data_IF_735505416819
#
_entry.id   IF_735505416819
#
_cell.length_a   1.000
_cell.length_b   1.000
_cell.length_c   1.000
_cell.angle_alpha   90.00
_cell.angle_beta   90.00
_cell.angle_gamma   90.00
#
_symmetry.space_group_name_H-M   'P 1'
#
loop_
_entity.id
_entity.type
_entity.pdbx_description
1 polymer ?
#
# COMPACT_ATOMS: atom_id res chain seq x y z
N UNK A 1 -10.46 68.26 3.61
CA UNK A 1 -9.30 67.31 2.79
C UNK A 1 -10.17 66.15 2.63
N UNK A 2 -11.07 65.84 1.51
CA UNK A 2 -11.61 64.33 1.78
C UNK A 2 -10.84 63.33 1.39
N UNK A 3 -10.78 62.18 2.17
CA UNK A 3 -9.93 60.80 2.15
C UNK A 3 -10.85 59.75 1.40
N UNK A 4 -11.07 59.66 0.19
CA UNK A 4 -11.64 58.79 -0.61
C UNK A 4 -11.29 57.24 0.51
N UNK A 5 -12.64 56.67 0.97
CA UNK A 5 -12.58 55.17 1.74
C UNK A 5 -13.32 54.47 0.52
N UNK A 6 -13.14 53.28 0.33
CA UNK A 6 -13.28 52.32 -0.34
C UNK A 6 -14.83 51.11 0.67
N UNK A 7 -15.82 51.42 -0.26
CA UNK A 7 -17.27 51.05 0.65
C UNK A 7 -17.00 49.68 1.06
N UNK A 8 -16.29 48.99 0.22
CA UNK A 8 -16.70 47.06 0.24
C UNK A 8 -16.01 46.37 1.55
N UNK A 9 -15.10 46.84 2.60
CA UNK A 9 -14.93 46.06 3.63
C UNK A 9 -16.04 46.45 4.59
N UNK A 10 -16.61 47.32 5.13
CA UNK A 10 -17.55 48.18 6.40
C UNK A 10 -18.63 46.89 6.65
N UNK A 11 -19.39 46.26 6.03
CA UNK A 11 -20.64 45.67 6.24
C UNK A 11 -21.06 44.66 5.81
N UNK A 12 -19.82 43.45 6.66
CA UNK A 12 -20.20 42.20 6.85
C UNK A 12 -20.17 41.55 8.67
N UNK A 13 -20.54 42.41 9.09
CA UNK A 13 -20.66 41.87 10.84
C UNK A 13 -21.74 41.90 11.44
N UNK A 14 -22.89 42.00 10.07
CA UNK A 14 -24.70 41.60 10.62
C UNK A 14 -25.17 40.97 9.36
N UNK A 15 -24.81 39.73 9.17
CA UNK A 15 -26.22 39.29 8.14
C UNK A 15 -26.43 37.90 8.84
N UNK A 16 -27.28 37.51 10.14
CA UNK A 16 -27.66 36.54 9.91
C UNK A 16 -29.50 36.80 9.73
N UNK A 17 -29.66 36.20 8.93
CA UNK A 17 -31.31 35.38 8.20
C UNK A 17 -31.69 35.39 6.84
N UNK A 18 -31.80 33.94 6.19
CA UNK A 18 -32.89 32.93 6.00
C UNK A 18 -33.53 33.82 5.00
N UNK A 19 -33.43 32.91 3.79
CA UNK A 19 -34.39 32.88 2.70
C UNK A 19 -34.27 31.94 1.91
N UNK A 20 -35.59 30.58 1.98
CA UNK A 20 -35.28 29.32 1.63
C UNK A 20 -36.44 29.40 0.19
N UNK A 21 -36.20 28.27 -0.06
CA UNK A 21 -36.97 27.41 -1.14
C UNK A 21 -36.47 28.02 -2.92
N UNK A 22 -35.63 26.86 -3.82
CA UNK A 22 -36.60 26.56 -4.91
C UNK A 22 -35.96 25.15 -5.73
N UNK A 23 -36.56 24.71 -6.12
CA UNK A 23 -36.40 22.97 -5.98
C UNK A 23 -35.46 23.00 -7.30
N UNK A 24 -34.48 21.72 -7.47
CA UNK A 24 -33.84 21.29 -8.46
C UNK A 24 -32.66 20.37 -8.17
N UNK A 25 -32.93 19.11 -7.53
CA UNK A 25 -31.83 17.83 -7.60
C UNK A 25 -31.58 17.37 -8.55
N UNK A 26 -30.81 17.40 -9.54
CA UNK A 26 -30.31 17.04 -10.13
C UNK A 26 -29.16 16.42 -9.64
N UNK A 27 -29.30 15.09 -9.76
CA UNK A 27 -28.25 14.00 -9.23
C UNK A 27 -27.04 14.16 -9.39
N UNK A 28 -25.99 14.77 -8.65
CA UNK A 28 -24.53 14.77 -9.43
C UNK A 28 -24.20 13.88 -9.54
N UNK A 29 -23.95 13.26 -10.70
CA UNK A 29 -23.46 11.92 -11.54
C UNK A 29 -21.79 12.10 -11.41
N UNK A 30 -21.64 11.49 -10.05
CA UNK A 30 -20.37 11.14 -9.34
C UNK A 30 -19.47 10.93 -10.68
N UNK A 31 -18.20 10.97 -10.96
CA UNK A 31 -17.37 10.23 -11.94
C UNK A 31 -16.51 8.73 -11.23
N UNK A 32 -17.24 7.84 -11.72
CA UNK A 32 -16.59 6.15 -11.58
C UNK A 32 -15.57 6.09 -12.02
N UNK A 33 -14.66 7.22 -12.72
CA UNK A 33 -13.39 7.10 -12.86
C UNK A 33 -12.23 7.01 -11.85
N UNK A 34 -12.84 7.44 -10.87
CA UNK A 34 -11.70 7.38 -9.59
C UNK A 34 -11.38 6.44 -9.37
N UNK A 35 -12.50 5.52 -8.75
CA UNK A 35 -12.59 4.19 -8.63
C UNK A 35 -11.54 3.13 -9.64
N UNK A 36 -11.57 3.62 -11.35
CA UNK A 36 -10.84 2.73 -11.87
C UNK A 36 -9.22 3.16 -12.08
N UNK A 37 -9.11 3.84 -11.84
CA UNK A 37 -7.76 4.69 -11.68
C UNK A 37 -6.72 3.70 -10.90
N UNK A 38 -7.69 3.61 -9.15
CA UNK A 38 -6.84 3.10 -8.03
C UNK A 38 -6.75 1.70 -8.26
N UNK A 39 -8.18 0.88 -8.63
CA UNK A 39 -8.38 -0.35 -9.58
C UNK A 39 -7.25 -1.15 -10.45
N UNK A 40 -6.80 -0.18 -11.25
CA UNK A 40 -5.98 -0.23 -12.27
C UNK A 40 -4.54 -0.29 -11.55
N UNK A 41 -4.16 0.55 -10.52
CA UNK A 41 -2.75 0.25 -10.17
C UNK A 41 -2.77 -0.35 -9.11
N UNK A 42 -3.91 -1.00 -8.63
CA UNK A 42 -4.23 -2.40 -7.17
C UNK A 42 -3.76 -3.41 -8.57
N UNK A 43 -4.39 -3.03 -9.44
CA UNK A 43 -4.51 -4.63 -10.40
C UNK A 43 -3.21 -4.91 -11.19
N UNK A 44 -2.23 -3.53 -11.47
CA UNK A 44 -0.95 -3.49 -11.58
C UNK A 44 -0.39 -3.96 -10.75
N UNK A 45 0.03 -3.56 -9.09
CA UNK A 45 0.31 -4.16 -7.99
C UNK A 45 0.60 -5.81 -7.95
N UNK A 46 -0.80 -6.12 -8.00
CA UNK A 46 -0.87 -7.97 -8.32
C UNK A 46 -0.64 -8.54 -9.45
N UNK A 47 -0.17 -8.13 -10.47
CA UNK A 47 0.12 -8.18 -11.61
C UNK A 47 1.83 -8.58 -11.66
N UNK A 48 2.27 -7.06 -10.97
CA UNK A 48 3.83 -6.82 -10.91
C UNK A 48 3.95 -8.28 -9.46
N UNK A 49 3.82 -8.41 -8.80
CA UNK A 49 3.86 -9.59 -7.27
C UNK A 49 3.24 -10.73 -8.36
N UNK A 50 2.36 -11.08 -9.26
CA UNK A 50 2.87 -12.29 -10.07
C UNK A 50 3.85 -12.80 -10.76
N UNK A 51 4.40 -11.56 -11.47
CA UNK A 51 5.54 -11.74 -12.67
C UNK A 51 6.86 -11.87 -11.30
N UNK A 52 6.55 -11.08 -10.01
CA UNK A 52 7.60 -11.77 -9.55
C UNK A 52 7.93 -12.95 -8.48
N UNK A 53 6.63 -13.22 -8.33
CA UNK A 53 6.78 -14.39 -7.44
C UNK A 53 6.97 -15.78 -8.57
N UNK A 54 6.64 -15.78 -9.63
CA UNK A 54 6.91 -16.22 -11.02
C UNK A 54 8.29 -16.58 -11.15
N UNK A 55 9.01 -14.89 -11.04
CA UNK A 55 10.77 -14.78 -11.35
C UNK A 55 11.05 -15.60 -10.25
N UNK A 56 10.58 -15.67 -9.41
CA UNK A 56 11.72 -16.28 -7.58
C UNK A 56 11.60 -17.38 -8.14
N UNK A 57 10.23 -17.85 -8.12
CA UNK A 57 10.07 -19.25 -8.40
C UNK A 57 11.24 -20.10 -10.00
N UNK A 58 11.83 -19.02 -10.98
CA UNK A 58 12.21 -19.80 -12.31
C UNK A 58 13.84 -19.02 -11.58
N UNK A 59 14.54 -18.41 -10.66
CA UNK A 59 15.73 -18.48 -10.27
C UNK A 59 16.07 -20.34 -8.66
N UNK A 60 14.64 -20.52 -8.30
CA UNK A 60 15.02 -21.66 -7.71
C UNK A 60 14.96 -23.16 -8.82
N UNK A 61 15.96 -23.11 -9.82
CA UNK A 61 15.90 -24.34 -10.77
C UNK A 61 15.08 -25.48 -10.31
N UNK A 62 13.51 -25.60 -10.49
CA UNK A 62 13.17 -26.93 -10.05
C UNK A 62 14.05 -28.35 -10.18
N UNK A 63 14.46 -28.17 -11.69
CA UNK A 63 14.54 -29.24 -12.25
C UNK A 63 16.15 -29.88 -11.04
N UNK A 64 16.95 -28.83 -10.65
CA UNK A 64 18.46 -29.34 -9.90
C UNK A 64 18.07 -29.26 -8.25
N UNK A 65 16.92 -28.86 -7.94
CA UNK A 65 16.09 -28.98 -6.68
C UNK A 65 15.51 -30.76 -6.51
N UNK A 66 14.72 -31.04 -7.50
CA UNK A 66 14.32 -31.83 -7.71
C UNK A 66 15.21 -33.35 -7.80
N UNK A 67 15.85 -32.86 -8.54
CA UNK A 67 17.19 -34.35 -9.46
C UNK A 67 17.89 -34.22 -7.75
N UNK A 68 18.52 -32.99 -6.90
CA UNK A 68 19.01 -33.12 -5.48
C UNK A 68 17.90 -33.98 -4.91
N UNK A 69 17.07 -33.55 -5.26
CA UNK A 69 16.01 -34.65 -4.31
C UNK A 69 15.55 -36.09 -4.62
N UNK A 70 16.19 -36.10 -5.62
CA UNK A 70 15.82 -37.81 -6.10
C UNK A 70 17.11 -38.43 -5.63
N UNK A 71 18.73 -37.87 -5.54
CA UNK A 71 19.80 -38.61 -5.12
C UNK A 71 19.82 -38.63 -3.49
N UNK A 72 19.93 -39.88 -2.69
CA UNK A 72 20.54 -40.11 -1.90
C UNK A 72 22.06 -39.84 -2.14
N UNK A 73 22.29 -38.99 -0.88
CA UNK A 73 23.62 -38.26 -0.29
C UNK A 73 24.53 -39.58 0.12
N UNK A 74 25.57 -40.38 -0.76
CA UNK A 74 26.56 -41.39 -0.15
C UNK A 74 26.71 -41.38 0.99
N UNK A 75 26.07 -42.58 1.78
CA UNK A 75 26.60 -43.02 2.66
C UNK A 75 28.56 -42.86 2.72
N UNK A 76 29.25 -42.40 3.88
CA UNK A 76 30.26 -42.77 4.18
C UNK A 76 30.53 -44.26 3.52
N UNK A 77 31.37 -44.60 2.50
CA UNK A 77 32.10 -45.67 2.58
C UNK A 77 32.81 -46.21 3.83
N UNK A 78 32.24 -47.19 5.13
CA UNK A 78 33.12 -47.37 5.97
C UNK A 78 34.05 -48.40 5.43
N UNK A 79 35.14 -48.30 5.43
CA UNK A 79 36.21 -48.94 5.12
C UNK A 79 36.64 -50.44 5.33
N UNK A 80 36.81 -51.38 5.25
CA UNK A 80 36.32 -52.94 5.39
C UNK A 80 38.04 -53.38 6.61
N UNK A 81 37.51 -53.43 7.53
CA UNK A 81 38.17 -54.74 8.18
C UNK A 81 37.61 -55.55 8.54
N UNK A 82 37.78 -56.46 8.42
CA UNK A 82 36.86 -58.13 8.91
C UNK A 82 37.31 -58.17 10.35
N UNK A 83 36.48 -58.91 11.13
CA UNK A 83 36.72 -59.51 12.44
C UNK A 83 34.59 -60.17 12.22
N UNK A 84 34.50 -61.53 12.73
CA UNK A 84 33.46 -61.59 12.81
C UNK A 84 33.11 -61.75 14.68
N UNK A 85 32.01 -60.80 14.71
CA UNK A 85 31.66 -60.84 16.01
C UNK A 85 29.76 -61.00 16.25
N UNK A 86 29.15 -61.73 16.21
CA UNK A 86 27.72 -61.70 16.20
C UNK A 86 27.50 -60.13 16.61
N UNK A 87 26.78 -59.71 15.48
CA UNK A 87 25.96 -57.98 16.13
C UNK A 87 24.80 -58.82 15.62
N UNK A 88 23.75 -57.81 16.04
CA UNK A 88 22.39 -57.73 15.51
C UNK A 88 22.25 -56.86 14.70
N UNK A 89 21.88 -57.42 13.22
CA UNK A 89 22.10 -56.74 12.04
C UNK A 89 21.04 -55.82 12.19
N UNK A 90 21.73 -54.40 12.19
CA UNK A 90 21.35 -53.44 11.69
C UNK A 90 21.10 -53.41 10.14
N UNK A 91 20.55 -53.81 9.93
CA UNK A 91 20.54 -53.69 8.56
C UNK A 91 20.79 -52.73 7.63
N UNK A 92 22.16 -52.85 6.87
CA UNK A 92 22.93 -51.36 6.35
C UNK A 92 21.79 -50.53 5.29
N UNK A 93 21.69 -49.69 4.75
CA UNK A 93 20.98 -49.13 4.11
C UNK A 93 21.18 -49.40 2.86
N UNK A 94 20.55 -50.00 2.01
CA UNK A 94 21.06 -51.13 1.03
C UNK A 94 20.13 -51.22 0.06
N UNK A 95 20.27 -51.26 -1.24
CA UNK A 95 19.57 -51.57 -2.40
C UNK A 95 19.75 -53.42 -2.86
N UNK A 96 19.09 -53.53 -3.08
CA UNK A 96 18.83 -54.83 -3.57
C UNK A 96 19.66 -54.77 -5.09
N UNK A 97 20.78 -55.81 -5.34
CA UNK A 97 21.39 -55.70 -6.70
C UNK A 97 20.55 -55.70 -8.36
N UNK A 98 19.33 -56.69 -7.73
CA UNK A 98 18.77 -56.69 -8.65
C UNK A 98 17.77 -54.98 -9.05
N UNK A 99 17.38 -54.85 -8.36
CA UNK A 99 16.77 -53.25 -8.05
C UNK A 99 17.84 -52.06 -9.07
N UNK A 100 19.14 -52.09 -8.97
CA UNK A 100 20.10 -51.11 -9.09
C UNK A 100 19.98 -50.52 -10.89
N UNK A 101 20.16 -51.33 -11.86
CA UNK A 101 19.68 -51.03 -12.93
C UNK A 101 18.46 -50.29 -13.50
N UNK A 102 17.01 -50.78 -13.20
CA UNK A 102 16.07 -50.24 -13.26
C UNK A 102 15.82 -48.83 -12.51
N UNK A 103 16.76 -48.52 -11.11
CA UNK A 103 16.64 -47.34 -10.42
C UNK A 103 17.66 -46.29 -11.58
N UNK A 104 18.54 -47.13 -11.95
CA UNK A 104 19.79 -45.62 -12.92
C UNK A 104 19.10 -46.04 -13.79
N UNK A 105 18.13 -46.49 -14.43
CA UNK A 105 17.57 -45.61 -15.75
C UNK A 105 16.33 -44.85 -15.82
N UNK A 106 16.14 -45.17 -14.74
CA UNK A 106 14.64 -43.85 -13.95
C UNK A 106 15.37 -42.33 -13.32
N UNK A 107 16.69 -43.08 -12.88
CA UNK A 107 17.80 -41.54 -12.31
C UNK A 107 17.79 -41.11 -14.25
N UNK A 108 18.60 -41.85 -14.98
CA UNK A 108 18.55 -41.29 -16.27
C UNK A 108 17.47 -40.58 -16.93
N UNK A 109 16.52 -40.82 -16.83
CA UNK A 109 14.71 -40.43 -17.14
C UNK A 109 14.77 -39.27 -16.58
N UNK A 110 15.28 -39.18 -15.10
CA UNK A 110 14.66 -37.78 -14.18
C UNK A 110 15.63 -36.67 -14.58
N UNK A 111 16.99 -37.08 -14.89
CA UNK A 111 18.45 -35.97 -15.63
C UNK A 111 17.50 -35.60 -16.73
N UNK A 112 17.28 -36.58 -17.90
CA UNK A 112 16.76 -36.06 -19.05
C UNK A 112 14.99 -35.37 -19.04
N UNK A 113 14.61 -34.81 -17.69
CA UNK A 113 13.52 -34.09 -17.28
C UNK A 113 12.21 -34.55 -17.87
N UNK A 114 12.32 -36.33 -18.36
CA UNK A 114 11.42 -37.24 -18.51
C UNK A 114 10.90 -37.43 -17.54
N UNK A 115 9.88 -36.93 -16.91
CA UNK A 115 9.27 -37.17 -15.90
C UNK A 115 7.72 -37.92 -16.00
N UNK A 116 7.17 -37.94 -17.07
CA UNK A 116 6.31 -39.36 -17.13
C UNK A 116 6.44 -40.76 -17.57
N UNK A 117 7.94 -40.79 -18.49
CA UNK A 117 8.50 -41.88 -18.85
C UNK A 117 9.31 -42.29 -17.39
N UNK A 118 9.18 -41.55 -16.81
CA UNK A 118 10.46 -42.03 -14.98
C UNK A 118 9.24 -42.84 -14.30
N UNK A 119 7.77 -42.01 -14.17
CA UNK A 119 6.88 -42.49 -13.49
C UNK A 119 6.25 -43.99 -13.99
N UNK A 120 6.27 -43.87 -15.61
CA UNK A 120 5.96 -45.43 -15.91
C UNK A 120 7.03 -46.30 -15.42
N UNK A 121 8.30 -46.17 -15.64
CA UNK A 121 8.98 -47.27 -15.35
C UNK A 121 9.21 -47.27 -13.74
N UNK A 122 8.66 -46.58 -13.14
CA UNK A 122 8.43 -46.92 -11.68
C UNK A 122 7.80 -48.05 -11.06
N UNK A 123 6.86 -48.42 -12.18
CA UNK A 123 5.63 -49.72 -11.78
C UNK A 123 6.67 -51.02 -11.95
N UNK A 124 7.47 -50.85 -12.85
CA UNK A 124 8.58 -52.23 -13.09
C UNK A 124 9.48 -52.41 -12.07
N UNK A 125 9.49 -51.62 -10.68
CA UNK A 125 10.14 -51.56 -9.56
C UNK A 125 9.05 -51.70 -8.87
N UNK A 126 8.07 -51.52 -8.68
CA UNK A 126 6.74 -51.50 -7.87
C UNK A 126 6.05 -53.16 -7.75
N UNK A 127 6.55 -53.82 -8.59
CA UNK A 127 6.23 -55.22 -8.46
C UNK A 127 7.19 -56.41 -7.57
N UNK A 128 8.71 -55.82 -7.44
CA UNK A 128 9.28 -56.07 -6.41
C UNK A 128 8.73 -56.69 -5.13
N UNK A 129 8.34 -57.31 -4.52
CA UNK A 129 8.16 -57.81 -3.51
C UNK A 129 9.16 -57.94 -1.81
N UNK A 130 8.26 -57.80 -1.09
CA UNK A 130 9.17 -57.77 0.24
C UNK A 130 10.53 -56.32 0.15
N UNK A 131 9.94 -55.15 -0.40
CA UNK A 131 10.84 -54.04 -0.05
C UNK A 131 11.01 -53.60 1.22
N UNK A 132 12.72 -53.14 1.50
CA UNK A 132 12.86 -52.71 2.95
C UNK A 132 12.39 -51.33 2.68
N UNK A 133 12.53 -50.82 4.23
CA UNK A 133 11.98 -49.40 4.23
C UNK A 133 13.20 -48.18 3.28
N UNK A 134 14.14 -48.57 3.34
CA UNK A 134 15.03 -47.78 2.74
C UNK A 134 14.74 -47.84 1.20
N UNK A 135 14.62 -49.32 0.60
CA UNK A 135 14.33 -49.02 -0.65
C UNK A 135 12.80 -48.47 -1.04
N UNK A 136 11.74 -48.29 -0.22
CA UNK A 136 10.78 -47.08 -0.46
C UNK A 136 10.92 -46.37 -0.65
N UNK A 137 12.05 -46.01 0.27
CA UNK A 137 12.09 -44.34 0.81
C UNK A 137 13.31 -43.93 -0.98
N UNK A 138 13.69 -44.71 -1.34
CA UNK A 138 14.55 -44.37 -2.52
C UNK A 138 13.39 -44.27 -3.80
N UNK A 139 12.67 -45.36 -3.87
CA UNK A 139 11.69 -44.98 -4.39
C UNK A 139 10.45 -44.31 -4.44
N UNK A 140 10.36 -43.69 -3.33
CA UNK A 140 9.35 -42.45 -3.37
C UNK A 140 9.97 -40.88 -3.47
N UNK A 141 11.41 -40.80 -3.24
CA UNK A 141 12.38 -39.99 -3.74
C UNK A 141 11.86 -40.10 -5.12
N UNK A 142 12.19 -40.87 -6.07
CA UNK A 142 12.35 -40.93 -7.47
C UNK A 142 10.71 -40.35 -7.91
N UNK A 143 10.13 -41.09 -7.73
CA UNK A 143 8.22 -41.11 -7.57
C UNK A 143 7.98 -39.28 -7.63
N UNK A 144 8.08 -38.94 -6.39
CA UNK A 144 8.31 -37.45 -6.33
C UNK A 144 8.80 -36.42 -6.79
N UNK A 145 9.87 -36.67 -7.43
CA UNK A 145 10.74 -36.23 -8.49
C UNK A 145 10.18 -36.49 -9.95
N UNK A 146 10.11 -37.56 -10.31
CA UNK A 146 9.49 -38.06 -11.93
C UNK A 146 7.76 -37.40 -11.46
N UNK A 147 7.20 -37.05 -10.57
CA UNK A 147 6.04 -36.43 -10.67
C UNK A 147 5.64 -35.00 -10.92
N UNK A 148 7.15 -34.87 -10.34
CA UNK A 148 7.16 -33.07 -10.17
C UNK A 148 7.47 -32.35 -11.47
N UNK A 149 7.94 -33.24 -12.21
CA UNK A 149 8.66 -32.69 -13.66
C UNK A 149 7.44 -33.16 -14.76
N UNK A 150 6.34 -33.84 -14.56
CA UNK A 150 5.25 -34.20 -15.03
C UNK A 150 4.43 -33.77 -14.61
N UNK A 151 4.58 -32.65 -13.68
CA UNK A 151 3.42 -31.29 -13.60
C UNK A 151 2.24 -32.18 -12.52
N UNK A 152 2.23 -33.72 -12.20
CA UNK A 152 1.58 -33.87 -11.60
C UNK A 152 2.01 -33.89 -9.85
N UNK A 153 1.36 -32.77 -9.30
CA UNK A 153 1.36 -32.21 -7.82
C UNK A 153 0.88 -32.85 -7.07
N UNK A 154 -0.03 -33.83 -6.92
CA UNK A 154 -0.78 -34.54 -6.02
C UNK A 154 0.08 -35.95 -5.85
N UNK A 155 0.66 -36.24 -6.71
CA UNK A 155 1.35 -38.03 -6.90
C UNK A 155 2.59 -37.06 -6.37
N UNK A 156 3.31 -35.90 -6.73
CA UNK A 156 4.75 -35.52 -6.25
C UNK A 156 4.02 -35.57 -4.59
N UNK A 157 3.18 -34.54 -4.60
CA UNK A 157 2.92 -34.34 -2.91
C UNK A 157 3.10 -35.70 -2.12
N UNK A 158 2.16 -36.57 -2.28
CA UNK A 158 2.11 -38.11 -1.67
C UNK A 158 3.34 -38.78 -1.34
N UNK A 159 4.19 -38.68 -2.41
CA UNK A 159 5.28 -39.21 -2.64
C UNK A 159 6.51 -38.87 -1.47
N UNK A 160 6.05 -37.67 -1.66
CA UNK A 160 7.20 -36.47 -0.52
C UNK A 160 6.77 -36.46 0.75
N UNK A 161 5.52 -36.49 0.80
CA UNK A 161 4.87 -36.97 2.59
C UNK A 161 5.38 -38.22 2.54
N UNK A 162 5.24 -39.68 2.03
CA UNK A 162 6.01 -40.23 2.27
C UNK A 162 7.68 -40.55 2.68
N UNK A 163 8.47 -39.76 2.21
CA UNK A 163 9.72 -39.70 2.34
C UNK A 163 9.83 -38.75 3.66
N UNK A 164 9.09 -38.09 3.80
CA UNK A 164 8.61 -36.68 5.03
C UNK A 164 8.78 -38.27 6.30
N UNK A 165 7.83 -38.69 6.21
CA UNK A 165 7.29 -39.87 7.33
C UNK A 165 8.53 -40.85 7.24
N UNK A 166 9.25 -40.83 6.88
CA UNK A 166 10.46 -42.20 6.79
C UNK A 166 11.56 -41.62 7.60
N UNK A 167 11.33 -40.52 8.41
CA UNK A 167 12.10 -39.89 9.44
C UNK A 167 14.06 -39.75 8.79
N UNK A 168 14.43 -40.25 7.62
CA UNK A 168 15.53 -40.30 7.20
C UNK A 168 15.72 -39.07 6.52
N UNK A 169 14.98 -37.74 6.51
CA UNK A 169 15.68 -37.02 5.92
C UNK A 169 16.54 -35.69 6.53
N UNK A 170 17.58 -35.19 6.89
CA UNK A 170 18.06 -34.21 7.82
C UNK A 170 16.59 -33.09 7.36
N UNK A 171 16.78 -32.16 8.60
CA UNK A 171 15.91 -30.98 8.66
C UNK A 171 15.89 -30.07 7.30
N UNK A 172 17.10 -29.74 7.08
CA UNK A 172 17.20 -28.61 5.61
C UNK A 172 16.96 -29.79 4.42
N UNK A 173 16.92 -30.78 4.26
CA UNK A 173 16.47 -31.67 3.67
C UNK A 173 14.18 -31.64 3.47
N UNK A 174 14.06 -31.66 4.39
CA UNK A 174 12.83 -32.22 4.91
C UNK A 174 12.06 -30.46 4.35
N UNK A 175 12.84 -28.92 4.62
CA UNK A 175 12.36 -28.08 4.09
C UNK A 175 12.20 -27.61 2.37
N UNK A 176 13.59 -28.17 2.05
CA UNK A 176 13.72 -28.07 0.70
C UNK A 176 12.28 -29.10 0.15
N UNK A 177 12.10 -29.66 0.51
CA UNK A 177 11.00 -30.55 -0.14
C UNK A 177 9.48 -29.95 0.44
N UNK A 178 9.50 -29.46 1.89
CA UNK A 178 8.10 -28.78 1.23
C UNK A 178 7.64 -27.57 0.45
N UNK A 179 9.56 -27.03 0.39
CA UNK A 179 9.49 -25.99 -0.85
C UNK A 179 9.02 -26.20 -2.15
N UNK A 180 9.41 -27.03 -2.56
CA UNK A 180 9.28 -28.15 -3.89
C UNK A 180 7.73 -28.37 -4.39
N UNK A 181 6.88 -28.71 -2.93
CA UNK A 181 5.78 -29.45 -3.16
C UNK A 181 5.01 -28.14 -3.08
N UNK A 182 4.94 -27.11 -2.88
CA UNK A 182 4.22 -26.02 -2.79
C UNK A 182 4.18 -25.09 -3.88
N UNK A 183 5.67 -25.44 -4.51
CA UNK A 183 5.72 -24.62 -5.75
C UNK A 183 5.83 -25.61 -6.75
N UNK A 184 5.15 -26.93 -6.69
CA UNK A 184 4.14 -28.07 -7.73
C UNK A 184 2.93 -27.33 -7.64
N UNK A 185 2.37 -27.56 -6.47
CA UNK A 185 0.94 -26.78 -6.62
C UNK A 185 0.14 -25.57 -7.11
N UNK A 186 1.66 -24.92 -6.74
CA UNK A 186 1.33 -23.43 -7.35
C UNK A 186 1.28 -23.03 -8.72
N UNK A 187 2.98 -23.84 -9.15
CA UNK A 187 2.39 -24.11 -10.94
C UNK A 187 0.76 -24.82 -11.52
N UNK A 188 0.52 -25.94 -10.70
CA UNK A 188 -0.31 -26.71 -11.28
C UNK A 188 -2.04 -25.69 -10.69
N UNK A 189 -1.88 -24.10 -10.49
CA UNK A 189 -2.63 -23.54 -10.16
C UNK A 189 -3.71 -24.17 -8.70
N UNK A 190 -3.39 -24.44 -8.06
CA UNK A 190 -3.67 -25.30 -7.03
C UNK A 190 -3.72 -24.42 -5.57
N UNK A 191 -4.06 -23.13 -5.57
CA UNK A 191 -3.39 -22.71 -4.59
C UNK A 191 -4.32 -22.78 -3.16
N UNK A 192 -5.01 -23.03 -3.22
CA UNK A 192 -5.84 -24.04 -1.41
C UNK A 192 -4.76 -25.06 -1.63
N UNK A 193 -4.01 -25.88 -1.99
CA UNK A 193 -2.78 -27.19 -1.54
C UNK A 193 -1.53 -26.28 -1.27
N UNK A 194 -1.84 -25.28 -2.22
CA UNK A 194 -0.06 -24.36 -2.08
C UNK A 194 -0.04 -23.44 -0.64
N UNK A 195 -1.44 -23.28 -0.07
CA UNK A 195 -1.30 -22.43 1.04
C UNK A 195 -1.51 -23.33 1.99
N UNK A 196 -1.45 -24.57 1.89
CA UNK A 196 -1.47 -25.63 3.36
C UNK A 196 0.22 -26.37 3.20
N UNK A 197 0.78 -26.16 2.07
CA UNK A 197 2.30 -26.30 1.98
C UNK A 197 2.96 -25.47 2.99
N UNK A 198 3.02 -24.05 1.96
CA UNK A 198 3.60 -22.96 2.81
C UNK A 198 3.26 -22.80 4.33
N UNK A 199 2.23 -23.08 4.71
CA UNK A 199 2.13 -23.06 6.09
C UNK A 199 2.58 -24.10 7.13
N UNK A 200 2.75 -25.72 6.42
CA UNK A 200 3.35 -26.41 6.70
C UNK A 200 4.92 -26.32 6.77
N UNK A 201 5.48 -25.56 5.62
CA UNK A 201 7.18 -25.24 5.49
C UNK A 201 7.42 -23.88 6.58
N UNK A 202 6.61 -23.54 6.97
CA UNK A 202 6.62 -22.58 7.91
C UNK A 202 6.86 -23.51 9.40
N UNK A 203 5.67 -23.64 9.90
CA UNK A 203 5.49 -24.48 10.77
C UNK A 203 6.66 -25.67 11.07
N UNK A 204 7.87 -26.15 10.25
CA UNK A 204 8.43 -26.82 10.34
C UNK A 204 9.94 -26.27 10.52
N UNK A 205 10.07 -24.93 10.09
CA UNK A 205 11.23 -24.27 10.91
C UNK A 205 11.74 -23.30 9.40
N UNK A 206 11.48 -23.20 8.24
CA UNK A 206 11.40 -22.76 6.94
C UNK A 206 11.41 -20.92 7.48
N UNK A 207 12.27 -20.30 6.56
CA UNK A 207 11.82 -19.33 7.19
C UNK A 207 12.47 -17.88 5.96
N UNK A 208 12.40 -18.58 4.84
CA UNK A 208 12.37 -17.75 3.18
C UNK A 208 11.44 -16.83 3.04
N UNK A 209 12.07 -15.70 2.57
CA UNK A 209 11.08 -14.59 2.49
C UNK A 209 10.41 -14.83 1.25
N UNK A 210 10.76 -15.28 0.06
CA UNK A 210 10.05 -15.80 -1.18
C UNK A 210 8.83 -16.83 -0.99
N UNK A 211 8.55 -17.76 0.35
CA UNK A 211 7.87 -18.76 0.89
C UNK A 211 6.68 -18.13 1.25
N UNK A 212 7.15 -17.05 2.05
CA UNK A 212 5.92 -15.99 2.87
C UNK A 212 5.31 -15.42 1.99
N UNK A 213 5.88 -14.85 0.41
CA UNK A 213 5.26 -14.22 -0.55
C UNK A 213 3.66 -15.64 -1.26
N UNK A 214 4.71 -16.53 -1.48
CA UNK A 214 4.07 -17.21 -2.06
C UNK A 214 3.04 -17.36 -1.34
N UNK A 215 2.60 -18.12 -0.11
CA UNK A 215 1.65 -17.80 1.16
C UNK A 215 0.43 -17.44 0.83
N UNK A 216 1.28 -15.84 1.20
CA UNK A 216 0.23 -15.03 0.90
C UNK A 216 -0.87 -14.75 -0.18
N UNK A 217 0.11 -15.37 -1.40
CA UNK A 217 -0.47 -14.99 -3.25
C UNK A 217 -1.81 -16.28 -2.89
N UNK A 218 -1.15 -17.45 -2.34
CA UNK A 218 -1.69 -18.44 -3.09
C UNK A 218 -3.28 -18.54 -1.98
N UNK A 219 -2.73 -18.10 -0.64
CA UNK A 219 -4.18 -17.62 0.13
C UNK A 219 -5.24 -16.83 -1.15
N UNK A 220 -4.57 -15.67 -1.15
CA UNK A 220 -5.46 -14.59 -1.68
C UNK A 220 -6.29 -14.78 -3.07
N UNK A 221 -5.44 -15.78 -4.09
CA UNK A 221 -6.10 -16.83 -4.84
C UNK A 221 -6.89 -17.52 -4.63
N UNK A 222 -6.95 -18.27 -3.93
CA UNK A 222 -7.90 -19.24 -2.91
C UNK A 222 -9.17 -18.82 -2.23
N UNK A 223 -9.36 -17.60 -2.30
CA UNK A 223 -10.31 -16.59 -1.86
C UNK A 223 -10.15 -16.45 0.06
N UNK A 224 -9.09 -17.42 0.43
CA UNK A 224 -8.81 -17.00 1.62
C UNK A 224 -8.33 -15.71 2.36
N UNK A 225 -9.22 -14.96 2.05
CA UNK A 225 -8.93 -13.25 2.70
C UNK A 225 -8.39 -12.91 4.19
N UNK A 226 -8.98 -13.95 4.98
CA UNK A 226 -9.11 -13.73 6.27
C UNK A 226 -7.35 -14.48 6.38
N UNK A 227 -6.90 -15.51 6.02
CA UNK A 227 -5.93 -15.76 6.18
C UNK A 227 -4.44 -14.90 5.86
N UNK A 228 -4.84 -14.30 4.09
CA UNK A 228 -3.89 -13.92 3.68
C UNK A 228 -3.63 -12.58 4.73
N UNK A 229 -4.80 -11.92 5.08
CA UNK A 229 -4.57 -10.53 5.59
C UNK A 229 -3.92 -10.70 6.82
N UNK A 230 -4.13 -11.99 7.92
CA UNK A 230 -2.83 -12.13 8.75
C UNK A 230 -2.15 -12.54 8.80
N UNK A 231 -1.88 -12.99 7.83
CA UNK A 231 0.24 -13.42 7.73
C UNK A 231 0.45 -12.11 7.01
N UNK A 232 -0.50 -11.42 6.33
CA UNK A 232 0.50 -9.86 5.93
C UNK A 232 0.81 -8.97 7.13
N UNK A 233 0.10 -9.04 8.37
CA UNK A 233 -0.20 -8.53 9.11
C UNK A 233 1.05 -8.93 10.00
N UNK A 234 1.20 -10.13 10.27
CA UNK A 234 2.55 -11.25 10.96
C UNK A 234 3.90 -10.35 10.75
N UNK A 235 3.82 -10.03 9.08
CA UNK A 235 4.83 -10.01 8.38
C UNK A 235 5.24 -8.41 8.67
N UNK A 236 4.32 -8.00 8.52
CA UNK A 236 4.74 -6.28 8.93
C UNK A 236 5.31 -5.88 10.36
N UNK A 237 4.67 -6.76 11.25
CA UNK A 237 5.05 -6.98 12.93
C UNK A 237 6.49 -7.06 12.88
N UNK A 238 6.75 -8.34 12.10
CA UNK A 238 8.18 -9.16 11.98
C UNK A 238 9.13 -7.40 10.88
N UNK A 239 8.85 -7.02 10.27
CA UNK A 239 9.57 -6.14 9.72
C UNK A 239 9.62 -4.97 10.07
N UNK A 240 8.76 -4.44 11.10
CA UNK A 240 8.45 -3.52 11.68
C UNK A 240 9.81 -3.67 13.23
N UNK A 241 9.57 -4.45 14.05
CA UNK A 241 10.90 -5.46 15.08
C UNK A 241 11.58 -5.19 14.09
N UNK A 242 12.24 -5.19 13.12
CA UNK A 242 13.25 -5.40 12.40
C UNK A 242 14.12 -3.97 11.77
N UNK A 243 13.18 -3.03 12.35
CA UNK A 243 13.39 -1.69 11.66
C UNK A 243 13.13 -1.47 10.14
N UNK A 244 12.36 -2.22 9.56
CA UNK A 244 12.52 -2.53 8.14
C UNK A 244 10.58 -1.50 7.88
N UNK A 245 10.68 -1.01 6.21
CA UNK A 245 9.32 -0.61 6.59
C UNK A 245 8.62 -1.89 5.72
N UNK A 246 7.32 -1.71 5.60
CA UNK A 246 6.00 -2.75 4.98
C UNK A 246 6.38 -2.18 3.44
N UNK A 247 7.21 -3.58 2.89
CA UNK A 247 6.69 -3.62 1.28
C UNK A 247 5.82 -2.77 0.60
N UNK A 248 5.70 -1.70 -0.09
CA UNK A 248 4.36 -1.15 -0.81
C UNK A 248 3.12 -2.04 -1.76
N UNK A 249 4.26 -3.06 -2.01
CA UNK A 249 2.85 -4.29 -3.17
C UNK A 249 2.28 -5.16 -1.89
N UNK A 250 2.53 -5.29 -0.78
CA UNK A 250 2.19 -6.31 0.39
C UNK A 250 1.15 -5.03 0.86
N UNK A 251 1.55 -3.63 1.28
CA UNK A 251 0.09 -2.97 1.51
C UNK A 251 -0.60 -2.97 0.76
N UNK A 252 -0.65 -2.80 -0.79
CA UNK A 252 -1.58 -2.54 -1.73
C UNK A 252 -2.37 -4.23 -1.76
N UNK A 253 -1.92 -5.54 -1.32
CA UNK A 253 -2.33 -6.52 -1.28
C UNK A 253 -3.12 -6.48 -0.14
N UNK A 254 -3.00 -6.50 0.94
CA UNK A 254 -3.59 -5.61 2.11
C UNK A 254 -5.23 -4.85 1.74
N UNK A 255 -4.79 -4.02 1.29
CA UNK A 255 -5.58 -2.59 0.99
C UNK A 255 -6.53 -4.02 -0.01
N UNK A 256 -6.06 -4.57 -0.97
CA UNK A 256 -7.10 -5.46 -1.78
C UNK A 256 -7.89 -6.17 -1.43
N UNK A 257 -7.51 -7.21 -0.37
CA UNK A 257 -8.01 -7.91 0.47
C UNK A 257 -9.32 -7.14 1.37
N UNK A 258 -8.59 -6.38 1.83
CA UNK A 258 -10.22 -5.41 2.78
C UNK A 258 -11.06 -4.77 1.92
N UNK A 259 -11.13 -4.06 0.69
CA UNK A 259 -12.09 -4.06 -0.28
C UNK A 259 -12.51 -5.29 -0.49
N UNK A 260 -12.30 -6.87 -0.86
CA UNK A 260 -13.00 -7.69 -0.93
C UNK A 260 -13.83 -8.08 0.08
N UNK A 261 -13.17 -7.88 1.20
CA UNK A 261 -13.86 -8.00 2.32
C UNK A 261 -15.09 -6.96 2.96
N UNK A 262 -15.20 -5.92 2.41
CA UNK A 262 -15.93 -4.73 2.33
C UNK A 262 -15.65 -4.53 3.43
N UNK A 263 -14.51 -4.52 4.32
CA UNK A 263 -13.63 -3.33 5.24
C UNK A 263 -13.55 -2.28 5.08
N UNK A 264 -14.32 -1.73 5.40
CA UNK A 264 -13.65 -0.17 5.23
C UNK A 264 -12.74 0.27 6.00
N UNK A 265 -12.62 0.23 7.53
CA UNK A 265 -12.13 0.44 8.35
C UNK A 265 -10.52 -0.15 8.13
N UNK A 266 -10.30 -1.25 7.97
CA UNK A 266 -8.98 -2.04 7.72
C UNK A 266 -8.88 -1.41 6.34
N UNK A 267 -8.95 -1.22 5.21
CA UNK A 267 -8.88 -0.57 4.06
C UNK A 267 -8.29 1.02 4.25
N UNK A 268 -9.01 1.53 5.42
CA UNK A 268 -8.60 3.08 5.07
C UNK A 268 -7.48 3.22 6.00
N UNK A 269 -7.17 1.89 7.02
CA UNK A 269 -5.68 1.97 8.20
C UNK A 269 -4.65 1.52 7.01
N UNK A 270 -5.28 0.74 6.12
CA UNK A 270 -3.97 0.32 5.25
C UNK A 270 -3.32 1.36 3.98
N UNK A 271 -4.55 2.46 3.58
CA UNK A 271 -4.21 4.08 3.14
C UNK A 271 -3.82 4.65 3.97
N UNK A 272 -3.52 4.75 4.88
CA UNK A 272 -3.06 5.47 5.96
C UNK A 272 -1.01 4.96 5.94
N UNK A 273 -1.65 3.88 5.92
CA UNK A 273 -0.01 3.05 6.29
C UNK A 273 1.14 3.50 4.44
N UNK A 274 0.18 2.98 3.26
CA UNK A 274 0.96 3.82 2.16
C UNK A 274 1.08 4.96 2.16
N UNK A 275 0.54 5.88 2.50
CA UNK A 275 0.54 7.60 2.61
C UNK A 275 1.64 7.62 3.61
N UNK A 276 2.28 7.06 4.79
CA UNK A 276 2.97 6.88 5.34
C UNK A 276 4.19 6.63 4.60
N UNK A 277 4.36 5.74 4.49
CA UNK A 277 5.79 4.62 3.94
C UNK A 277 5.89 5.16 2.19
N UNK A 278 4.97 5.76 1.61
CA UNK A 278 4.90 5.72 0.11
C UNK A 278 3.78 6.89 -0.34
N UNK A 279 4.15 7.75 -0.48
CA UNK A 279 3.67 9.10 -0.35
C UNK A 279 2.60 9.80 -1.67
N UNK A 280 2.46 8.53 -2.33
CA UNK A 280 2.41 9.07 -4.00
C UNK A 280 0.61 9.48 -4.03
N UNK A 281 0.90 10.20 -5.71
CA UNK A 281 -0.31 11.03 -5.81
C UNK A 281 -1.70 10.45 -5.73
N UNK A 282 -1.76 9.14 -5.88
CA UNK A 282 -2.82 8.18 -6.11
C UNK A 282 -3.20 7.68 -4.22
N UNK A 283 -2.19 7.55 -3.78
CA UNK A 283 -3.01 7.26 -2.58
C UNK A 283 -3.47 8.55 -1.71
N UNK A 284 -2.90 9.68 -1.83
CA UNK A 284 -3.31 11.01 -1.63
C UNK A 284 -4.55 11.43 -1.81
N UNK A 285 -5.04 10.94 -3.69
CA UNK A 285 -6.41 11.29 -3.99
C UNK A 285 -7.54 10.46 -2.98
N UNK A 286 -7.13 9.06 -2.72
CA UNK A 286 -7.75 8.10 -2.40
C UNK A 286 -8.37 8.43 -1.11
N UNK A 287 -6.84 9.30 -0.07
CA UNK A 287 -7.06 9.28 1.35
C UNK A 287 -8.11 10.50 1.34
N UNK A 288 -7.87 11.35 0.57
CA UNK A 288 -8.55 12.71 0.32
C UNK A 288 -9.69 12.60 0.18
N UNK A 289 -10.40 11.84 -0.67
CA UNK A 289 -11.50 11.24 -1.44
C UNK A 289 -12.53 10.44 -0.03
N UNK A 290 -12.23 9.82 0.21
CA UNK A 290 -12.67 9.09 1.79
C UNK A 290 -13.39 9.88 2.29
N UNK A 291 -12.24 11.07 2.83
CA UNK A 291 -12.02 11.50 3.86
C UNK A 291 -13.67 12.73 3.42
N UNK A 292 -13.28 13.59 2.17
CA UNK A 292 -14.21 13.78 1.66
C UNK A 292 -15.75 13.69 1.56
N UNK A 293 -16.06 12.33 1.15
CA UNK A 293 -16.89 12.26 0.27
C UNK A 293 -17.41 11.19 1.82
N UNK A 294 -17.00 11.05 3.07
CA UNK A 294 -17.81 10.77 4.09
C UNK A 294 -19.09 10.85 4.34
N UNK A 295 -20.44 10.42 4.64
CA UNK A 295 -21.48 10.94 4.90
C UNK A 295 -21.30 12.01 6.01
N UNK A 296 -21.87 13.05 6.20
CA UNK A 296 -22.26 14.21 7.06
C UNK A 296 -20.65 15.06 7.11
N UNK A 297 -19.74 14.64 6.48
CA UNK A 297 -18.49 15.63 6.27
C UNK A 297 -19.13 17.05 5.92
N UNK A 298 -18.58 18.05 6.61
CA UNK A 298 -19.02 19.15 6.92
C UNK A 298 -18.56 19.88 5.53
N UNK A 299 -19.79 20.33 4.96
CA UNK A 299 -19.61 21.53 3.47
C UNK A 299 -18.43 22.82 4.00
N UNK A 300 -18.58 23.10 5.44
CA UNK A 300 -17.56 24.04 5.51
C UNK A 300 -16.13 24.36 5.30
N UNK A 301 -15.56 22.51 5.23
CA UNK A 301 -14.58 22.33 5.18
C UNK A 301 -13.95 21.88 3.91
N UNK A 302 -15.10 22.51 2.76
CA UNK A 302 -14.39 22.37 1.24
C UNK A 302 -13.00 22.82 0.63
N UNK A 303 -13.31 24.46 1.11
CA UNK A 303 -11.66 25.09 0.91
C UNK A 303 -10.25 24.56 1.66
N UNK A 304 -10.78 23.51 2.77
CA UNK A 304 -9.40 22.91 3.51
C UNK A 304 -9.13 21.68 2.80
N UNK A 305 -10.23 21.19 2.54
CA UNK A 305 -9.94 19.93 1.27
C UNK A 305 -9.58 20.44 0.23
N UNK A 306 -9.56 21.54 -0.49
CA UNK A 306 -9.12 22.29 -1.67
C UNK A 306 -7.40 22.65 -1.39
N UNK A 307 -7.33 23.05 -0.10
CA UNK A 307 -5.79 23.55 0.47
C UNK A 307 -5.20 22.30 0.30
N UNK A 308 -5.35 21.13 1.03
CA UNK A 308 -4.80 20.05 0.99
C UNK A 308 -4.45 18.84 -0.48
N UNK A 309 -5.62 18.93 -1.51
CA UNK A 309 -5.57 18.83 -2.95
C UNK A 309 -4.54 19.31 -3.24
N UNK A 310 -4.43 20.86 -3.35
CA UNK A 310 -3.18 21.48 -3.59
C UNK A 310 -2.44 21.39 -3.18
N UNK A 311 -1.81 21.25 -2.12
CA UNK A 311 -0.68 20.82 -1.44
C UNK A 311 0.15 19.65 -1.75
N UNK A 312 -0.57 18.42 -1.96
CA UNK A 312 -0.54 16.75 -2.84
C UNK A 312 -0.34 16.84 -3.78
N UNK A 313 -0.71 18.30 -4.67
CA UNK A 313 -0.47 17.64 -6.22
C UNK A 313 -1.87 17.64 -6.56
N UNK A 314 -2.66 16.98 -6.19
CA UNK A 314 -4.19 16.24 -6.55
C UNK A 314 -5.56 17.40 -6.69
N UNK A 315 -5.30 18.60 -7.06
CA UNK A 315 -6.09 19.51 -7.72
C UNK A 315 -5.98 18.45 -9.64
N UNK A 316 -6.65 18.39 -10.42
CA UNK A 316 -6.90 17.15 -11.42
C UNK A 316 -7.31 18.73 -12.87
N UNK A 317 -8.67 18.78 -12.40
CA UNK A 317 -9.55 19.82 -13.33
C UNK A 317 -9.38 21.10 -13.49
N UNK A 318 -9.61 21.66 -14.49
CA UNK A 318 -9.86 23.29 -14.86
C UNK A 318 -10.92 24.05 -13.75
N UNK A 319 -11.78 23.08 -13.46
CA UNK A 319 -12.74 23.43 -13.14
C UNK A 319 -13.08 23.33 -11.81
N UNK A 320 -11.84 22.12 -10.88
CA UNK A 320 -11.49 22.85 -9.47
C UNK A 320 -10.68 23.53 -9.45
N UNK A 321 -9.70 24.01 -10.23
CA UNK A 321 -8.96 25.32 -10.28
C UNK A 321 -9.53 26.69 -10.24
N UNK A 322 -10.47 26.51 -10.63
CA UNK A 322 -11.33 27.41 -11.36
C UNK A 322 -12.67 27.93 -9.73
N UNK A 323 -13.39 27.18 -9.91
CA UNK A 323 -14.06 27.42 -8.20
C UNK A 323 -13.67 27.61 -7.56
N UNK A 324 -12.36 26.60 -6.58
CA UNK A 324 -11.26 27.31 -5.83
C UNK A 324 -11.19 28.55 -5.72
N UNK A 325 -10.51 29.02 -6.48
CA UNK A 325 -10.07 30.44 -6.81
C UNK A 325 -11.17 31.48 -6.27
N UNK A 326 -12.49 31.08 -7.53
CA UNK A 326 -13.44 32.44 -6.97
C UNK A 326 -14.20 31.79 -5.73
N UNK A 327 -14.15 31.19 -4.93
CA UNK A 327 -14.47 30.73 -3.83
C UNK A 327 -13.31 31.33 -2.85
N UNK A 328 -12.56 31.76 -3.56
CA UNK A 328 -11.06 32.28 -2.27
C UNK A 328 -11.23 33.83 -2.55
N UNK A 329 -11.49 33.91 -3.89
CA UNK A 329 -11.94 35.57 -4.16
C UNK A 329 -12.77 36.12 -3.26
N UNK A 330 -13.93 35.05 -3.37
CA UNK A 330 -15.65 35.56 -2.88
C UNK A 330 -15.31 35.77 -1.47
N UNK A 331 -14.39 34.99 -0.89
CA UNK A 331 -13.86 35.11 0.73
C UNK A 331 -13.02 36.22 1.08
N UNK A 332 -12.44 36.86 0.21
CA UNK A 332 -12.02 37.83 0.37
C UNK A 332 -10.26 37.41 0.32
N UNK A 333 -9.84 36.09 0.19
CA UNK A 333 -8.58 35.94 0.13
C UNK A 333 -8.06 35.78 -1.30
N UNK A 334 -7.55 37.02 -1.65
CA UNK A 334 -6.94 37.66 -3.32
C UNK A 334 -5.84 36.60 -3.28
N UNK A 335 -4.59 36.60 -2.54
CA UNK A 335 -3.59 35.40 -2.70
C UNK A 335 -3.52 34.30 -2.63
N UNK A 336 -4.78 33.71 -1.84
CA UNK A 336 -4.82 32.09 -1.93
C UNK A 336 -5.87 31.84 -3.45
N UNK A 337 -6.59 32.79 -3.41
CA UNK A 337 -7.12 32.90 -5.51
C UNK A 337 -6.25 32.69 -6.40
N UNK A 338 -5.40 33.95 -5.92
CA UNK A 338 -4.25 33.83 -7.22
C UNK A 338 -3.02 32.30 -7.49
N UNK A 339 -3.05 31.56 -6.29
CA UNK A 339 -2.30 30.68 -6.19
C UNK A 339 -2.72 29.50 -7.02
N UNK A 340 -4.51 29.39 -7.01
CA UNK A 340 -5.01 27.71 -7.08
C UNK A 340 -4.50 28.57 -8.60
N UNK A 341 -5.04 29.52 -9.59
CA UNK A 341 -4.48 30.31 -10.77
C UNK A 341 -3.66 29.63 -11.33
N UNK A 342 -2.27 29.98 -10.59
CA UNK A 342 -1.11 30.31 -10.90
C UNK A 342 -0.75 28.81 -11.25
N UNK A 343 -0.95 27.53 -10.00
CA UNK A 343 -0.91 26.51 -10.33
C UNK A 343 -1.77 25.74 -11.82
N UNK A 344 -3.03 25.95 -11.35
CA UNK A 344 -3.33 26.22 -12.79
C UNK A 344 -3.31 25.93 -13.86
N UNK A 345 -2.51 27.50 -14.20
CA UNK A 345 -2.31 27.81 -15.58
C UNK A 345 -0.70 26.98 -15.71
N UNK A 346 0.54 26.85 -14.80
CA UNK A 346 1.66 25.98 -15.01
C UNK A 346 1.35 24.68 -14.75
N UNK A 347 0.38 23.83 -14.28
CA UNK A 347 -0.21 22.60 -15.43
C UNK A 347 -0.78 22.79 -16.28
N UNK A 348 -0.70 23.83 -16.82
CA UNK A 348 -1.55 23.92 -18.78
C UNK A 348 -2.54 23.18 -18.49
N UNK A 349 -3.69 23.26 -17.25
CA UNK A 349 -4.99 22.88 -17.14
C UNK A 349 -6.38 24.08 -17.20
N UNK A 350 -5.41 25.11 -16.96
CA UNK A 350 -6.29 26.38 -17.17
C UNK A 350 -5.27 27.01 -17.94
N UNK A 351 -5.75 28.20 -18.95
CA UNK A 351 -5.62 28.62 -20.13
C UNK A 351 -5.94 28.16 -21.52
N UNK A 352 -6.36 26.64 -21.62
CA UNK A 352 -6.83 26.16 -22.77
C UNK A 352 -7.85 25.44 -22.94
N UNK A 353 -7.81 25.06 -24.27
CA UNK A 353 -9.61 24.88 -24.70
C UNK A 353 -10.50 25.77 -24.39
N UNK A 354 -11.77 25.15 -24.95
CA UNK A 354 -13.29 26.61 -25.11
C UNK A 354 -13.00 27.50 -24.21
N UNK A 355 -12.87 27.24 -22.61
CA UNK A 355 -12.86 28.37 -21.31
C UNK A 355 -11.91 28.72 -21.65
N UNK A 356 -11.19 29.02 -22.29
CA UNK A 356 -9.34 29.51 -21.86
C UNK A 356 -9.76 31.08 -21.66
N UNK A 357 -10.48 31.62 -22.33
CA UNK A 357 -10.71 33.71 -22.17
C UNK A 357 -11.33 33.56 -21.20
N UNK A 358 -12.36 32.58 -20.56
CA UNK A 358 -12.84 32.92 -19.37
C UNK A 358 -11.94 32.64 -17.89
N UNK A 359 -10.69 31.53 -18.21
CA UNK A 359 -9.76 31.40 -17.47
C UNK A 359 -9.11 32.69 -17.26
N UNK A 360 -8.60 33.21 -18.57
CA UNK A 360 -7.44 34.51 -18.63
C UNK A 360 -8.28 35.63 -17.78
N UNK A 361 -9.34 36.35 -17.65
CA UNK A 361 -10.25 37.05 -17.27
C UNK A 361 -10.22 37.23 -15.70
N UNK A 362 -10.98 36.00 -15.51
CA UNK A 362 -10.47 35.66 -13.81
C UNK A 362 -8.87 35.65 -13.28
N UNK A 363 -8.15 35.20 -14.34
CA UNK A 363 -6.98 35.74 -13.74
C UNK A 363 -6.50 37.66 -13.68
N UNK A 364 -6.67 37.84 -14.62
CA UNK A 364 -6.56 39.34 -14.86
C UNK A 364 -7.18 39.93 -13.00
N UNK A 365 -8.73 39.66 -13.14
CA UNK A 365 -9.49 40.18 -11.96
C UNK A 365 -8.83 39.70 -10.29
N UNK A 366 -8.05 38.70 -10.20
CA UNK A 366 -7.56 38.08 -9.35
C UNK A 366 -5.85 38.86 -8.79
N UNK A 367 -5.35 38.81 -10.21
CA UNK A 367 -4.17 39.82 -10.38
C UNK A 367 -4.51 41.40 -9.76
N UNK A 368 -5.16 41.93 -9.84
CA UNK A 368 -5.84 43.15 -10.04
C UNK A 368 -6.15 43.10 -8.28
N UNK A 369 -7.28 42.06 -7.73
CA UNK A 369 -7.07 41.93 -6.27
C UNK A 369 -6.26 42.12 -5.58
N UNK A 370 -5.29 40.81 -5.76
CA UNK A 370 -3.68 40.59 -5.26
C UNK A 370 -2.99 42.19 -5.35
N UNK A 371 -2.80 43.33 -6.20
CA UNK A 371 -2.46 44.18 -5.84
C UNK A 371 -3.27 45.27 -4.80
N UNK A 372 -4.42 45.30 -5.09
CA UNK A 372 -5.00 45.93 -4.24
C UNK A 372 -4.91 45.81 -2.60
N UNK A 373 -4.67 44.36 -2.22
CA UNK A 373 -5.27 43.87 -0.92
C UNK A 373 -3.37 43.99 -0.67
N UNK A 374 -2.54 43.85 -1.40
CA UNK A 374 -1.01 44.24 -0.93
C UNK A 374 -1.09 45.23 -0.70
N UNK A 375 -1.55 46.35 -0.77
CA UNK A 375 -1.53 48.09 -0.49
C UNK A 375 -1.83 48.22 1.18
N UNK A 376 -3.12 47.29 1.17
CA UNK A 376 -3.93 47.51 2.55
C UNK A 376 -3.32 46.46 3.51
N UNK A 377 -2.41 45.57 3.07
CA UNK A 377 -2.57 44.82 4.06
C UNK A 377 -1.95 44.63 5.30
N UNK A 378 -0.74 46.01 5.53
CA UNK A 378 0.06 46.58 6.80
C UNK A 378 -1.39 47.09 7.30
N UNK A 379 -2.14 48.08 6.79
CA UNK A 379 -3.18 48.78 7.31
C UNK A 379 -4.02 47.75 8.09
N UNK A 380 -4.50 46.59 7.23
CA UNK A 380 -5.33 45.94 8.01
C UNK A 380 -4.97 44.60 9.03
N UNK A 381 -3.43 44.89 8.90
CA UNK A 381 -2.45 44.29 10.16
C UNK A 381 -2.67 44.91 11.31
N UNK A 382 -2.71 46.42 11.37
CA UNK A 382 -2.70 47.13 12.16
C UNK A 382 -4.06 47.19 12.74
N UNK A 383 -5.09 46.77 12.07
CA UNK A 383 -6.59 47.30 12.37
C UNK A 383 -7.04 45.95 13.28
N UNK A 384 -6.38 45.19 12.53
CA UNK A 384 -7.04 42.93 13.02
C UNK A 384 -6.13 43.23 14.75
N UNK A 385 -4.93 43.74 14.48
CA UNK A 385 -4.05 43.90 16.31
C UNK A 385 -4.77 44.39 17.13
N UNK A 386 -5.11 45.59 16.69
CA UNK A 386 -5.89 47.04 18.03
C UNK A 386 -7.09 46.68 18.34
N UNK A 387 -8.12 45.81 17.23
CA UNK A 387 -9.55 45.56 17.53
C UNK A 387 -9.31 44.76 18.30
N UNK A 388 -8.15 43.23 18.38
CA UNK A 388 -8.56 42.56 19.45
C UNK A 388 -9.38 41.30 18.76
N UNK A 389 -9.77 41.62 17.61
CA UNK A 389 -10.87 40.11 17.13
C UNK A 389 -9.67 39.27 16.68
N UNK A 390 -9.58 38.10 16.95
CA UNK A 390 -8.89 36.85 16.94
C UNK A 390 -9.42 36.29 15.25
N UNK A 391 -10.64 36.29 14.83
CA UNK A 391 -10.84 36.30 13.44
C UNK A 391 -10.23 36.62 13.04
N UNK A 392 -10.33 38.29 12.92
CA UNK A 392 -9.87 39.41 11.75
C UNK A 392 -8.07 38.49 11.81
N UNK A 393 -7.10 38.56 12.75
CA UNK A 393 -5.93 38.11 12.82
C UNK A 393 -5.28 36.76 12.49
N UNK A 394 -6.56 35.79 12.45
CA UNK A 394 -6.46 34.48 11.71
C UNK A 394 -6.48 35.31 9.87
N UNK A 395 -7.62 35.41 9.99
CA UNK A 395 -7.45 35.57 8.21
C UNK A 395 -6.27 36.57 7.72
N UNK A 396 -6.26 38.35 8.21
CA UNK A 396 -5.09 39.05 7.41
C UNK A 396 -4.11 38.03 8.02
N UNK A 397 -3.20 37.43 9.03
CA UNK A 397 -2.41 36.60 9.49
C UNK A 397 -2.01 35.31 8.37
N UNK A 398 -3.07 34.96 7.71
CA UNK A 398 -3.11 33.88 6.98
C UNK A 398 -2.82 34.44 5.34
N UNK A 399 -3.34 35.74 5.23
CA UNK A 399 -3.13 36.41 4.06
C UNK A 399 -1.31 36.77 3.92
N UNK A 400 -0.75 37.24 4.88
CA UNK A 400 0.43 37.94 5.11
C UNK A 400 1.34 36.73 4.60
N UNK A 401 1.30 36.00 5.14
CA UNK A 401 1.90 34.21 4.95
C UNK A 401 1.52 33.99 3.71
N UNK A 402 0.62 34.04 2.97
CA UNK A 402 0.40 34.23 1.14
C UNK A 402 1.20 35.09 0.76
N UNK A 403 1.29 36.32 0.98
CA UNK A 403 2.09 37.12 0.41
C UNK A 403 3.03 37.46 0.63
N UNK A 404 4.25 36.16 1.19
CA UNK A 404 5.38 36.00 1.46
C UNK A 404 5.89 36.72 2.79
N UNK A 405 5.18 37.09 3.70
CA UNK A 405 5.02 37.60 4.85
C UNK A 405 4.81 36.65 5.92
N UNK A 406 5.90 35.98 5.79
CA UNK A 406 5.72 34.40 6.78
C UNK A 406 5.54 34.44 8.23
N UNK A 407 6.60 35.17 8.61
CA UNK A 407 7.16 35.16 10.39
C UNK A 407 5.83 36.38 11.12
N UNK A 408 5.72 37.54 10.59
CA UNK A 408 5.00 37.80 10.83
C UNK A 408 3.17 37.71 10.94
N UNK A 409 3.14 37.14 9.76
CA UNK A 409 2.06 36.45 9.70
C UNK A 409 1.35 35.52 10.55
N UNK A 410 2.11 34.15 10.60
CA UNK A 410 2.32 33.32 11.28
C UNK A 410 1.92 33.64 13.09
N UNK A 411 3.15 34.71 13.11
CA UNK A 411 3.07 34.92 14.90
C UNK A 411 1.44 36.27 15.13
N UNK A 412 0.97 36.76 13.81
CA UNK A 412 -0.22 37.28 14.02
C UNK A 412 -1.74 35.72 14.39
N UNK A 413 -1.18 35.21 13.39
CA UNK A 413 -2.50 33.69 13.44
C UNK A 413 -2.46 33.59 15.00
N UNK A 414 -0.84 32.93 15.41
CA UNK A 414 -0.87 32.56 16.89
C UNK A 414 -1.67 33.51 18.01
N UNK A 415 -1.23 34.71 17.76
CA UNK A 415 -1.79 35.16 18.49
C UNK A 415 -3.73 35.39 18.69
N UNK A 416 -4.01 35.45 17.15
CA UNK A 416 -5.52 35.46 17.07
C UNK A 416 -6.38 33.92 17.60
N UNK A 417 -5.39 32.77 17.93
CA UNK A 417 -5.68 31.57 18.20
C UNK A 417 -6.01 31.52 19.56
N UNK A 418 -5.62 32.44 20.16
CA UNK A 418 -5.17 33.32 21.70
C UNK A 418 -6.42 33.86 22.31
N UNK A 419 -7.23 34.20 21.39
CA UNK A 419 -7.88 35.33 21.52
C UNK A 419 -9.65 34.08 21.98
N UNK A 420 -10.40 35.00 22.87
CA UNK A 420 -11.65 34.03 22.92
C UNK A 420 -12.52 34.72 22.10
N UNK A 421 -13.87 33.33 21.64
CA UNK A 421 -14.42 34.06 20.91
C UNK A 421 -14.17 33.81 19.34
N UNK A 422 -13.00 33.39 19.02
CA UNK A 422 -12.86 32.34 17.77
C UNK A 422 -13.86 31.59 17.07
N UNK A 423 -14.53 32.09 15.79
CA UNK A 423 -15.35 31.41 15.53
C UNK A 423 -14.44 29.79 14.98
N UNK A 424 -14.89 28.89 15.21
CA UNK A 424 -14.99 27.48 14.94
C UNK A 424 -13.12 27.03 15.23
N UNK A 425 -12.66 27.16 16.76
CA UNK A 425 -11.10 27.33 17.14
C UNK A 425 -10.48 26.35 16.51
N UNK A 426 -11.16 24.89 16.07
CA UNK A 426 -10.35 23.72 15.27
C UNK A 426 -10.19 24.09 13.63
N UNK A 427 -11.33 24.43 13.07
CA UNK A 427 -10.73 25.03 11.57
C UNK A 427 -9.92 25.97 11.74
N UNK A 428 -9.56 26.70 12.15
CA UNK A 428 -8.62 27.82 12.49
C UNK A 428 -7.32 27.26 12.72
N UNK A 429 -7.26 26.02 13.95
CA UNK A 429 -6.04 25.56 13.85
C UNK A 429 -5.33 24.52 12.70
N UNK A 430 -6.29 24.03 11.99
CA UNK A 430 -6.19 23.59 10.56
C UNK A 430 -5.71 24.58 9.56
N UNK A 431 -5.86 25.92 9.46
CA UNK A 431 -5.32 26.62 8.62
C UNK A 431 -3.77 27.22 9.64
N UNK A 432 -4.05 26.94 10.54
CA UNK A 432 -2.70 27.80 11.13
C UNK A 432 -1.23 26.57 10.94
N UNK A 433 -2.01 25.52 11.23
CA UNK A 433 -1.19 24.22 10.44
C UNK A 433 -0.53 24.24 9.14
N UNK A 434 -1.87 24.53 8.53
CA UNK A 434 -1.17 24.98 7.17
C UNK A 434 -0.18 25.71 6.38
N UNK A 435 -0.69 26.52 7.51
CA UNK A 435 -0.17 28.07 7.06
C UNK A 435 1.71 28.24 7.31
N UNK A 436 1.96 27.08 8.72
CA UNK A 436 3.09 26.72 9.26
C UNK A 436 3.84 25.73 8.36
N UNK A 437 2.87 25.29 7.46
CA UNK A 437 3.80 24.25 6.57
C UNK A 437 4.18 24.82 5.44
N UNK A 438 3.32 26.04 5.04
CA UNK A 438 3.89 26.73 3.95
C UNK A 438 5.39 27.59 3.95
N UNK A 439 5.23 27.85 5.62
CA UNK A 439 6.39 28.58 6.08
C UNK A 439 7.90 27.59 6.19
N UNK A 440 7.54 26.68 5.98
CA UNK A 440 8.75 25.59 6.38
C UNK A 440 8.47 24.91 8.23
N UNK A 441 7.76 25.54 8.76
CA UNK A 441 7.50 25.09 10.11
C UNK A 441 6.93 23.88 10.33
N UNK A 442 7.74 22.85 9.65
CA UNK A 442 6.98 21.32 9.73
C UNK A 442 6.66 20.57 11.42
N UNK A 443 7.42 20.84 12.01
CA UNK A 443 7.74 20.15 13.43
C UNK A 443 6.22 20.95 14.12
N UNK A 444 6.22 22.36 14.13
CA UNK A 444 5.25 23.08 14.93
C UNK A 444 3.88 22.49 13.96
N UNK A 445 3.71 22.87 12.91
CA UNK A 445 2.98 22.24 12.12
C UNK A 445 1.99 21.01 12.18
N UNK A 446 2.61 20.26 12.40
CA UNK A 446 2.79 18.31 12.80
C UNK A 446 1.96 18.36 14.41
N UNK A 447 2.52 19.32 15.48
CA UNK A 447 2.24 19.19 16.44
C UNK A 447 1.04 20.27 16.62
N UNK A 448 0.22 21.56 15.98
CA UNK A 448 -0.92 21.57 15.65
C UNK A 448 -2.00 20.86 15.05
N UNK A 449 -1.33 20.20 14.35
CA UNK A 449 -2.25 19.24 13.68
C UNK A 449 -2.53 18.07 14.45
N UNK A 450 -1.89 17.49 15.67
CA UNK A 450 -2.25 16.89 16.52
C UNK A 450 -3.10 17.00 17.46
N UNK A 451 -3.26 18.68 17.98
CA UNK A 451 -4.23 19.12 18.51
C UNK A 451 -5.69 19.21 18.29
N UNK A 452 -5.89 18.98 16.80
CA UNK A 452 -7.20 19.18 16.33
C UNK A 452 -7.69 18.63 16.36
N UNK A 453 -9.18 18.76 16.83
CA UNK A 453 -10.37 17.77 17.18
C UNK A 453 -11.83 18.36 16.23
N UNK A 454 -12.86 17.65 16.34
CA UNK A 454 -13.93 17.58 15.93
C UNK A 454 -14.07 16.84 14.48
N UNK A 455 -15.40 16.70 13.99
CA UNK A 455 -15.70 15.70 13.10
C UNK A 455 -15.32 16.58 11.48
N UNK A 456 -14.91 15.86 10.44
CA UNK A 456 -14.08 16.14 9.38
C UNK A 456 -12.39 17.28 9.37
N UNK A 457 -12.80 17.59 10.60
CA UNK A 457 -11.48 18.85 10.99
C UNK A 457 -10.44 17.79 11.17
N UNK A 458 -10.60 17.00 12.43
CA UNK A 458 -9.38 15.95 12.70
C UNK A 458 -9.15 15.21 11.95
N UNK A 459 -10.27 14.87 10.72
CA UNK A 459 -9.37 13.61 9.61
C UNK A 459 -8.78 14.29 8.79
N UNK A 460 -9.28 15.52 8.80
CA UNK A 460 -8.23 16.25 7.54
C UNK A 460 -6.94 16.72 8.61
N UNK A 461 -6.94 16.97 9.84
CA UNK A 461 -5.24 17.26 10.35
C UNK A 461 -4.35 16.27 10.29
N UNK A 462 -5.30 14.97 10.16
CA UNK A 462 -4.33 13.68 10.18
C UNK A 462 -3.57 13.54 9.28
N UNK A 463 -4.31 13.91 7.71
CA UNK A 463 -3.84 13.92 6.74
C UNK A 463 -3.16 15.13 6.14
N UNK A 464 -2.77 16.05 6.57
CA UNK A 464 -2.05 17.23 6.85
C UNK A 464 -0.73 17.35 7.57
N UNK A 465 -1.13 16.54 8.47
CA UNK A 465 0.10 15.39 9.44
C UNK A 465 0.92 14.74 8.74
N UNK A 466 0.50 13.54 8.54
CA UNK A 466 0.94 12.93 7.32
C UNK A 466 1.93 14.03 6.17
N UNK A 467 1.83 14.71 5.87
CA UNK A 467 2.13 15.57 4.73
C UNK A 467 3.29 16.50 5.64
N UNK A 468 3.34 16.80 6.67
CA UNK A 468 4.14 17.22 7.50
C UNK A 468 5.37 16.11 7.59
N UNK A 469 4.98 14.75 7.64
CA UNK A 469 5.65 13.91 7.98
C UNK A 469 7.16 13.45 6.79
N UNK A 470 5.90 13.32 6.16
CA UNK A 470 6.79 12.50 4.41
C UNK A 470 7.77 13.50 3.53
N UNK A 471 7.65 14.96 3.71
CA UNK A 471 9.03 15.40 3.28
C UNK A 471 10.27 15.31 3.81
N UNK A 472 10.82 14.60 4.11
CA UNK A 472 12.17 14.57 5.24
C UNK A 472 13.32 14.13 3.86
#
# INVERSE_FOLDING_TARGET
MSSSINPYIRDRATADQSLACGPGRKRLSHPIASLGLFFVTIASGIAAHEASAQTQLRHSEPASLVIAAATPEAAPKAATSATPAAASAANADTVRNEMGKPLQAIQDLLKAGKGAEALQRLKEIEAFANRTPYENYILERMRGAAASLSGDADTAAKAFDAVIASGRLSAAEKIKILEAVAGNFYRAKNYSKTAEWCARYFKEGGSEGGMRTLWVQSMYMAGDFDGAARELLVDFQMLEKAGKNPPEDRLQLLASIYQRKKDAAGYASTVEKLLTFYPKKDYWAEAIYRVSTRQGFPDRLVMDVARLKMATGNLRTANEYFEYAQMALTAGFSFEANRFLEQGFAEKVLGSGDEADRHRRLRTMVTKSVEEDRKSLTALKNEASAGKDGNAMLNVGYSLVLAGESAEGLRLMEKGLGIKGVKRPEDAKLLYGSALLMAGQRDKARAVFGSVQGDGTSELAKLWAVLAASNR
#
